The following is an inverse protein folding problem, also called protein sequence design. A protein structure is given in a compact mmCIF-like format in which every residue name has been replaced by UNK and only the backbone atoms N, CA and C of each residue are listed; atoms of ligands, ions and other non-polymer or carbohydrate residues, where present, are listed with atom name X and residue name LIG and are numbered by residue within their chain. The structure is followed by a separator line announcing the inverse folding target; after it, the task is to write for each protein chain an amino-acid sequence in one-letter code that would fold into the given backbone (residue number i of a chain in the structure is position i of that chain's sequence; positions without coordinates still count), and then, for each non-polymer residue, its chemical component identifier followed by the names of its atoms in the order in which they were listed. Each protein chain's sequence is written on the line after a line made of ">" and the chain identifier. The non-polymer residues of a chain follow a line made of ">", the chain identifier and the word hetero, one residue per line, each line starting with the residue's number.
data_IF_148137914734
#
_entry.id   IF_148137914734
#
_cell.length_a   1.000
_cell.length_b   1.000
_cell.length_c   1.000
_cell.angle_alpha   90.00
_cell.angle_beta   90.00
_cell.angle_gamma   90.00
#
_symmetry.space_group_name_H-M   'P 1'
#
loop_
_entity.id
_entity.type
_entity.pdbx_description
1 polymer ?
#
# COMPACT_ATOMS: atom_id res chain seq x y z
N UNK A 1 -24.59 6.60 5.94
CA UNK A 1 -23.11 6.44 5.59
C UNK A 1 -22.89 5.02 4.93
N UNK A 2 -22.30 4.66 4.15
CA UNK A 2 -21.52 3.19 4.06
C UNK A 2 -20.61 2.41 4.93
N UNK A 3 -20.34 1.62 5.32
CA UNK A 3 -19.33 1.06 6.36
C UNK A 3 -18.47 -0.23 5.58
N UNK A 4 -17.29 -0.45 5.50
CA UNK A 4 -16.49 -1.20 4.69
C UNK A 4 -15.59 -1.89 5.90
N UNK A 5 -15.25 -3.33 5.51
CA UNK A 5 -14.75 -3.96 6.50
C UNK A 5 -13.38 -3.81 6.25
N UNK A 6 -12.32 -3.53 7.39
CA UNK A 6 -10.71 -2.98 6.96
C UNK A 6 -10.14 -4.35 6.80
N UNK A 7 -9.66 -4.68 5.41
CA UNK A 7 -8.94 -5.70 4.92
C UNK A 7 -7.44 -6.34 6.03
N UNK A 8 -6.99 -5.53 6.56
CA UNK A 8 -6.04 -5.68 7.62
C UNK A 8 -6.46 -6.20 9.37
N UNK A 9 -7.57 -5.63 9.74
CA UNK A 9 -7.84 -5.48 11.20
C UNK A 9 -9.11 -6.53 11.33
N UNK A 10 -10.02 -5.91 10.52
CA UNK A 10 -11.58 -7.22 10.12
C UNK A 10 -12.32 -5.76 10.67
N UNK A 11 -12.42 -4.32 11.02
CA UNK A 11 -13.21 -3.51 11.72
C UNK A 11 -14.18 -3.49 10.92
N UNK A 12 -15.37 -2.77 11.31
CA UNK A 12 -16.30 -1.86 10.43
C UNK A 12 -16.16 -0.79 10.42
N UNK A 13 -15.57 -0.06 9.61
CA UNK A 13 -14.98 1.74 9.56
C UNK A 13 -15.73 2.12 9.01
N UNK A 14 -16.41 3.33 8.58
CA UNK A 14 -16.97 4.31 7.68
C UNK A 14 -16.04 4.57 6.54
N UNK A 15 -16.78 4.31 5.48
CA UNK A 15 -16.12 3.89 3.64
C UNK A 15 -15.15 5.33 3.63
N UNK A 16 -15.34 6.45 4.41
CA UNK A 16 -14.71 7.72 3.63
C UNK A 16 -13.30 8.24 4.70
N UNK A 17 -13.18 7.09 5.09
CA UNK A 17 -12.30 6.75 6.59
C UNK A 17 -11.09 5.84 5.85
N UNK A 18 -11.55 5.38 5.00
CA UNK A 18 -10.46 4.04 4.20
C UNK A 18 -10.17 4.60 3.09
N UNK A 19 -8.59 3.98 3.53
CA UNK A 19 -7.64 3.81 2.23
C UNK A 19 -7.24 2.48 1.33
N UNK A 20 -8.06 3.15 -0.09
CA UNK A 20 -7.66 1.85 -0.98
C UNK A 20 -6.15 1.74 -1.60
N UNK A 21 -5.98 0.25 -1.39
CA UNK A 21 -5.18 -0.40 -1.51
C UNK A 21 -5.12 -1.80 -2.42
N UNK A 22 -3.93 -1.11 -3.48
CA UNK A 22 -3.67 -1.80 -4.47
C UNK A 22 -2.00 -2.77 -4.65
N UNK A 23 -2.21 -4.06 -4.36
CA UNK A 23 -0.70 -4.60 -3.80
C UNK A 23 -0.38 -5.66 -5.61
N UNK A 24 0.42 -5.87 -6.05
CA UNK A 24 1.08 -6.44 -6.96
C UNK A 24 1.99 -7.28 -6.61
N UNK A 25 1.22 -8.73 -6.32
CA UNK A 25 2.05 -9.86 -5.62
C UNK A 25 2.68 -10.74 -6.50
N UNK A 26 3.73 -11.31 -6.12
CA UNK A 26 4.52 -11.48 -7.20
C UNK A 26 3.73 -13.84 -7.10
N UNK A 27 2.60 -13.73 -6.45
CA UNK A 27 2.18 -14.59 -5.83
C UNK A 27 1.29 -15.15 -6.82
N UNK A 28 0.61 -16.41 -6.67
CA UNK A 28 -0.73 -16.69 -7.31
C UNK A 28 -1.93 -16.01 -7.38
N UNK A 29 -1.83 -15.33 -6.28
CA UNK A 29 -3.47 -13.91 -5.72
C UNK A 29 -3.25 -13.33 -7.03
N UNK A 30 -1.96 -13.21 -7.99
CA UNK A 30 -1.68 -11.92 -8.72
C UNK A 30 -2.02 -10.74 -7.85
N UNK A 31 -3.07 -9.62 -7.97
CA UNK A 31 -3.48 -8.54 -7.35
C UNK A 31 -4.13 -8.86 -6.32
N UNK A 32 -3.85 -7.96 -5.12
CA UNK A 32 -4.67 -7.85 -4.09
C UNK A 32 -5.24 -6.30 -3.89
N UNK A 33 -7.01 -6.51 -4.08
CA UNK A 33 -7.42 -5.39 -4.23
C UNK A 33 -8.22 -5.11 -2.85
N UNK A 34 -8.07 -4.15 -1.87
CA UNK A 34 -8.94 -4.17 -0.86
C UNK A 34 -8.80 -2.79 0.10
N UNK A 35 -9.93 -2.22 0.70
CA UNK A 35 -9.86 -0.85 1.74
C UNK A 35 -9.36 -1.33 2.92
N UNK A 36 -8.39 -0.60 3.52
CA UNK A 36 -8.23 -0.72 5.49
C UNK A 36 -8.49 0.52 5.91
N UNK A 37 -8.21 0.91 6.74
CA UNK A 37 -8.50 1.47 8.15
C UNK A 37 -7.53 2.76 7.75
N UNK A 38 -7.68 3.76 8.23
CA UNK A 38 -6.36 5.12 8.32
C UNK A 38 -5.29 4.27 8.81
N UNK A 39 -5.42 3.98 10.25
CA UNK A 39 -4.57 3.66 10.88
C UNK A 39 -3.84 2.60 10.81
N UNK A 40 -4.59 1.04 10.21
CA UNK A 40 -4.04 0.08 9.86
C UNK A 40 -3.11 0.48 8.21
N UNK A 41 -3.27 1.21 7.07
CA UNK A 41 -2.34 1.91 6.26
C UNK A 41 -1.11 2.55 6.75
N UNK A 42 -1.44 3.25 7.77
CA UNK A 42 -0.06 4.56 8.36
C UNK A 42 1.24 3.28 9.36
N UNK A 43 0.05 2.54 10.02
CA UNK A 43 0.91 1.46 10.59
C UNK A 43 2.09 0.35 9.91
N UNK A 44 1.45 -0.17 8.56
CA UNK A 44 1.48 -1.34 8.13
C UNK A 44 2.00 -1.04 6.32
N UNK A 45 1.79 -0.18 5.89
CA UNK A 45 1.45 0.16 4.43
C UNK A 45 2.44 1.32 4.28
N UNK A 46 2.38 2.65 4.53
CA UNK A 46 2.68 3.34 4.69
C UNK A 46 4.48 3.49 4.63
N UNK A 47 5.11 2.69 5.83
CA UNK A 47 6.38 2.79 5.60
C UNK A 47 6.97 1.89 4.58
N UNK A 48 6.23 0.88 3.52
CA UNK A 48 6.69 0.18 2.12
C UNK A 48 6.24 1.07 0.97
N UNK A 49 5.94 1.73 0.89
CA UNK A 49 5.25 3.16 0.33
C UNK A 49 5.87 4.08 -0.21
N UNK A 50 6.65 4.31 1.21
CA UNK A 50 7.45 5.84 1.18
C UNK A 50 9.03 5.58 1.41
N UNK A 51 9.45 4.60 1.62
CA UNK A 51 10.44 4.23 1.56
C UNK A 51 11.39 4.46 0.36
N UNK A 52 12.20 5.51 0.76
CA UNK A 52 12.85 5.83 -0.67
C UNK A 52 13.81 4.84 -1.03
N UNK A 53 14.15 3.73 -0.79
CA UNK A 53 15.11 2.46 -1.42
C UNK A 53 14.71 2.41 -2.91
N UNK A 54 14.40 2.91 -3.36
CA UNK A 54 14.09 2.73 -4.69
C UNK A 54 15.31 3.19 -5.34
N UNK A 55 16.48 3.04 -5.31
CA UNK A 55 17.77 3.85 -5.77
C UNK A 55 17.31 4.54 -6.90
N UNK A 56 17.50 5.70 -7.09
CA UNK A 56 17.75 5.97 -8.31
C UNK A 56 18.96 5.47 -8.70
N UNK A 57 19.43 4.80 -9.53
CA UNK A 57 20.12 4.22 -10.48
C UNK A 57 20.76 5.13 -10.85
N UNK A 58 21.77 5.81 -10.52
CA UNK A 58 22.55 6.77 -11.35
C UNK A 58 23.40 6.18 -11.82
N UNK A 59 22.99 6.33 -13.63
CA UNK A 59 23.52 6.36 -14.42
C UNK A 59 25.05 7.32 -14.62
N UNK A 60 25.89 6.35 -14.31
CA UNK A 60 27.64 6.74 -14.45
C UNK A 60 27.63 6.50 -15.91
N UNK A 61 27.72 7.50 -16.36
CA UNK A 61 27.83 8.02 -17.86
C UNK A 61 29.34 8.03 -17.27
N UNK A 62 30.22 7.16 -17.91
CA UNK A 62 31.53 6.99 -17.88
C UNK A 62 31.57 6.98 -19.72
N UNK A 63 32.14 8.21 -19.59
CA UNK A 63 32.45 8.63 -20.92
C UNK A 63 33.91 9.33 -21.05
N UNK A 64 34.97 8.60 -22.04
CA UNK A 64 36.08 9.02 -22.50
C UNK A 64 36.45 10.70 -23.14
#
# INVERSE_FOLDING_TARGET
>A
MALETCGSCGEQVPFADTVHVLVHTKGEDGVVDAYVCRECYERHLQPIVESPDIGDGEASADSP
#
